data_IF_348326469129
#
_entry.id   IF_348326469129
#
_cell.length_a   1.000
_cell.length_b   1.000
_cell.length_c   1.000
_cell.angle_alpha   90.00
_cell.angle_beta   90.00
_cell.angle_gamma   90.00
#
_symmetry.space_group_name_H-M   'P 1'
#
loop_
_entity.id
_entity.type
_entity.pdbx_description
1 polymer ?
#
# COMPACT_ATOMS: atom_id res chain seq x y z
N UNK A 1 17.74 -28.82 -9.76
CA UNK A 1 17.14 -27.38 -10.14
C UNK A 1 17.63 -26.30 -9.83
N UNK A 2 18.20 -25.38 -10.38
CA UNK A 2 19.15 -23.60 -10.11
C UNK A 2 18.52 -23.33 -9.18
N UNK A 3 19.03 -23.34 -8.42
CA UNK A 3 19.17 -22.24 -6.86
C UNK A 3 18.17 -21.07 -7.10
N UNK A 4 18.68 -20.69 -7.89
CA UNK A 4 17.77 -19.36 -8.83
C UNK A 4 16.47 -19.26 -8.73
N UNK A 5 16.02 -20.49 -9.80
CA UNK A 5 14.58 -20.55 -10.36
C UNK A 5 13.99 -21.13 -8.98
N UNK A 6 14.62 -21.70 -7.89
CA UNK A 6 13.80 -22.32 -6.72
C UNK A 6 13.36 -21.22 -5.80
N UNK A 7 14.57 -20.48 -5.70
CA UNK A 7 14.37 -19.39 -4.97
C UNK A 7 13.65 -18.18 -5.59
N UNK A 8 13.06 -17.98 -7.14
CA UNK A 8 12.12 -16.80 -7.08
C UNK A 8 10.89 -17.63 -7.53
N UNK A 9 10.52 -18.99 -7.36
CA UNK A 9 9.25 -19.73 -7.29
C UNK A 9 8.80 -19.55 -5.68
N UNK A 10 9.74 -19.68 -4.73
CA UNK A 10 9.43 -19.50 -3.43
C UNK A 10 8.97 -18.07 -3.41
N UNK A 11 10.04 -16.98 -3.51
CA UNK A 11 9.79 -15.83 -3.88
C UNK A 11 8.00 -15.40 -4.11
N UNK A 12 7.94 -15.50 -5.43
CA UNK A 12 6.14 -15.38 -5.95
C UNK A 12 5.42 -16.57 -5.57
N UNK A 13 5.71 -17.58 -4.95
CA UNK A 13 4.39 -18.12 -4.14
C UNK A 13 4.10 -17.74 -3.02
N UNK A 14 5.08 -16.69 -2.13
CA UNK A 14 4.68 -16.67 -0.76
C UNK A 14 4.56 -15.15 -1.11
N UNK A 15 4.85 -14.00 -2.34
CA UNK A 15 3.77 -13.21 -2.47
C UNK A 15 2.91 -12.98 -2.80
N UNK A 16 2.53 -14.20 -3.84
CA UNK A 16 1.07 -14.47 -4.16
C UNK A 16 0.07 -14.70 -2.90
N UNK A 17 0.38 -15.64 -2.02
CA UNK A 17 -0.30 -16.01 -0.54
C UNK A 17 -0.68 -14.32 -0.15
N UNK A 18 0.67 -14.05 0.19
CA UNK A 18 0.54 -12.53 0.72
C UNK A 18 -0.69 -11.67 -0.16
N UNK A 19 -0.68 -11.51 -1.39
CA UNK A 19 -1.34 -10.66 -2.37
C UNK A 19 -2.92 -11.15 -1.74
N UNK A 20 -2.70 -12.70 -1.76
CA UNK A 20 -4.48 -12.55 -1.79
C UNK A 20 -5.22 -12.45 -0.41
N UNK A 21 -4.43 -12.98 0.65
CA UNK A 21 -4.81 -12.21 1.91
C UNK A 21 -5.15 -10.70 2.11
N UNK A 22 -3.90 -10.21 1.45
CA UNK A 22 -4.28 -8.69 1.63
C UNK A 22 -5.73 -8.34 0.68
N UNK A 23 -6.16 -8.62 -0.57
CA UNK A 23 -6.99 -8.59 -0.83
C UNK A 23 -8.22 -8.91 -0.34
N UNK A 24 -8.52 -10.21 -0.06
CA UNK A 24 -9.54 -10.56 0.71
C UNK A 24 -10.52 -9.89 1.63
N UNK A 25 -11.26 -9.83 1.44
CA UNK A 25 -12.52 -8.86 1.82
C UNK A 25 -11.74 -7.67 1.97
N UNK A 26 -11.15 -6.91 1.04
CA UNK A 26 -10.64 -5.32 1.19
C UNK A 26 -11.72 -4.61 1.71
N UNK A 27 -12.97 -4.82 0.85
CA UNK A 27 -13.56 -3.40 1.39
C UNK A 27 -14.14 -3.48 2.88
N UNK A 28 -13.91 -4.35 3.82
CA UNK A 28 -14.67 -4.76 4.77
C UNK A 28 -13.35 -4.32 6.17
N UNK A 29 -14.17 -3.19 6.75
CA UNK A 29 -15.14 -2.58 6.85
C UNK A 29 -15.03 -1.53 5.43
N UNK A 30 -16.88 -1.22 5.06
CA UNK A 30 -17.15 -0.27 3.92
C UNK A 30 -17.24 1.44 4.64
N UNK A 31 -15.72 1.25 5.56
CA UNK A 31 -16.33 3.11 6.44
C UNK A 31 -14.48 3.52 6.60
N UNK A 32 -14.29 5.02 6.95
CA UNK A 32 -12.82 5.20 6.54
C UNK A 32 -12.52 4.54 8.19
N UNK A 33 -11.42 4.48 7.93
CA UNK A 33 -10.77 4.32 9.45
C UNK A 33 -9.88 5.18 9.67
N UNK A 34 -9.32 5.72 10.46
CA UNK A 34 -8.18 6.69 11.07
C UNK A 34 -8.16 7.92 10.35
N UNK A 35 -7.27 7.84 9.67
CA UNK A 35 -6.43 8.78 8.67
C UNK A 35 -6.75 8.57 7.03
N UNK A 36 -8.01 7.60 6.91
CA UNK A 36 -8.65 7.08 5.58
C UNK A 36 -9.53 8.25 5.92
N UNK A 37 -10.02 9.18 6.98
CA UNK A 37 -10.91 10.41 7.02
C UNK A 37 -10.32 11.56 6.09
N UNK A 38 -9.12 11.27 5.79
CA UNK A 38 -8.35 12.08 4.64
C UNK A 38 -7.78 12.28 3.27
N UNK A 39 -6.84 10.99 3.73
CA UNK A 39 -6.13 10.63 2.56
C UNK A 39 -6.76 10.39 1.35
N UNK A 40 -7.80 9.15 1.51
CA UNK A 40 -8.72 9.08 -0.10
C UNK A 40 -9.67 10.40 -0.76
N UNK A 41 -10.12 11.17 0.13
CA UNK A 41 -10.13 12.39 0.07
C UNK A 41 -9.70 13.25 -0.85
N UNK A 42 -8.20 13.39 -0.18
CA UNK A 42 -7.16 14.14 -0.93
C UNK A 42 -7.00 13.59 -2.33
N UNK A 43 -6.84 12.24 -2.31
CA UNK A 43 -6.57 11.55 -3.38
C UNK A 43 -7.67 11.64 -4.56
N UNK A 44 -8.90 11.81 -3.84
CA UNK A 44 -9.99 11.45 -5.22
C UNK A 44 -9.64 12.97 -5.65
N UNK A 45 -9.56 14.02 -5.34
CA UNK A 45 -9.67 15.68 -5.12
C UNK A 45 -8.14 16.05 -6.45
N UNK A 46 -7.04 15.15 -5.89
CA UNK A 46 -6.36 15.31 -6.70
C UNK A 46 -6.14 14.63 -8.19
N UNK A 47 -6.85 13.13 -7.88
CA UNK A 47 -7.43 13.17 -9.30
C UNK A 47 -7.96 13.80 -10.58
N UNK A 48 -9.00 14.61 -9.71
CA UNK A 48 -10.12 15.19 -10.49
C UNK A 48 -9.46 16.97 -11.23
N UNK A 49 -8.96 17.32 -9.95
CA UNK A 49 -8.59 18.80 -10.11
C UNK A 49 -7.15 19.33 -9.92
N UNK A 50 -6.24 17.91 -9.37
CA UNK A 50 -4.64 18.05 -9.79
C UNK A 50 -4.32 19.20 -8.29
N UNK A 51 -5.12 19.03 -7.24
CA UNK A 51 -4.66 19.49 -6.01
C UNK A 51 -5.61 18.85 -4.83
N UNK A 52 -5.22 19.06 -3.43
CA UNK A 52 -6.26 18.46 -2.30
C UNK A 52 -7.02 19.65 -2.25
N UNK A 53 -8.78 19.42 -2.10
CA UNK A 53 -9.74 20.38 -2.30
C UNK A 53 -9.75 19.81 -1.05
N UNK A 54 -11.50 21.04 -0.54
CA UNK A 54 -11.68 20.68 0.75
C UNK A 54 -13.10 19.79 0.73
N UNK A 55 -13.56 19.19 1.65
CA UNK A 55 -14.34 18.67 1.53
C UNK A 55 -15.75 19.13 2.25
N UNK A 56 -17.13 18.87 2.53
CA UNK A 56 -17.80 19.33 3.36
C UNK A 56 -17.66 18.58 4.81
N UNK A 57 -18.48 19.00 5.85
CA UNK A 57 -18.18 18.52 7.69
C UNK A 57 -18.02 16.96 7.20
N UNK A 58 -16.97 16.59 7.73
CA UNK A 58 -16.88 15.38 7.82
C UNK A 58 -17.65 14.12 8.52
N UNK A 59 -18.50 14.78 9.66
CA UNK A 59 -19.55 13.66 9.66
C UNK A 59 -20.96 13.74 9.29
N UNK A 60 -20.89 14.24 8.28
CA UNK A 60 -21.97 13.96 7.07
C UNK A 60 -21.48 13.59 5.94
N UNK A 61 -19.98 13.90 5.59
CA UNK A 61 -19.25 13.36 4.11
C UNK A 61 -19.15 12.18 4.57
N UNK A 62 -18.06 11.85 5.62
CA UNK A 62 -18.30 10.58 5.44
C UNK A 62 -18.95 9.39 5.67
N UNK A 63 -19.78 9.13 5.94
CA UNK A 63 -20.72 8.07 5.91
C UNK A 63 -21.51 8.05 4.39
N UNK A 64 -21.71 9.04 3.30
CA UNK A 64 -21.38 9.12 2.26
C UNK A 64 -20.76 8.32 1.31
N UNK A 65 -19.20 8.77 1.62
CA UNK A 65 -18.45 8.50 0.90
C UNK A 65 -18.17 6.68 0.86
N UNK A 66 -18.40 5.88 2.43
CA UNK A 66 -18.40 5.07 2.98
C UNK A 66 -19.99 3.90 2.04
N UNK A 67 -20.63 5.09 1.82
CA UNK A 67 -21.77 4.45 1.09
C UNK A 67 -21.64 4.85 -0.48
N UNK A 68 -20.79 4.83 -0.82
CA UNK A 68 -19.81 5.15 -2.74
C UNK A 68 -20.08 6.50 -2.72
N UNK A 69 -20.45 7.51 -2.54
CA UNK A 69 -20.79 8.91 -2.74
C UNK A 69 -19.30 9.73 -3.11
N UNK A 70 -18.88 10.47 -4.16
CA UNK A 70 -17.73 10.93 -3.96
C UNK A 70 -18.45 12.24 -4.21
N UNK A 71 -19.44 12.77 -3.83
CA UNK A 71 -19.60 14.26 -4.58
C UNK A 71 -20.20 14.72 -2.97
N UNK A 72 -18.88 15.81 -2.98
CA UNK A 72 -19.15 16.55 -1.87
C UNK A 72 -17.99 17.49 -1.33
N UNK A 73 -17.00 17.78 -2.49
CA UNK A 73 -15.78 18.26 -2.70
C UNK A 73 -16.38 19.66 -2.81
N UNK A 74 -15.47 20.49 -3.39
CA UNK A 74 -15.24 22.17 -3.48
C UNK A 74 -14.05 22.11 -4.32
N UNK A 75 -13.83 23.26 -5.10
CA UNK A 75 -12.39 23.35 -5.90
C UNK A 75 -11.47 24.58 -4.79
N UNK A 76 -11.55 24.66 -3.44
CA UNK A 76 -11.37 25.51 -2.55
C UNK A 76 -10.09 24.48 -2.21
N UNK A 77 -8.65 24.95 -2.19
CA UNK A 77 -7.51 24.46 -2.07
C UNK A 77 -7.78 24.22 -0.39
N UNK A 78 -7.60 22.71 -0.05
CA UNK A 78 -7.36 21.90 1.47
C UNK A 78 -5.83 22.09 1.30
N UNK A 79 -5.52 22.83 3.26
CA UNK A 79 -4.56 22.41 4.20
C UNK A 79 -3.33 20.93 3.80
N UNK A 80 -2.60 21.37 2.93
CA UNK A 80 -1.95 20.40 2.50
C UNK A 80 -0.76 19.88 3.53
N UNK A 81 -1.07 18.08 4.54
CA UNK A 81 -0.99 17.93 5.43
C UNK A 81 0.68 16.98 5.28
N UNK A 82 0.80 16.17 4.10
CA UNK A 82 1.71 15.46 3.85
C UNK A 82 2.18 15.47 2.26
N UNK A 83 3.10 15.17 2.09
CA UNK A 83 3.99 15.07 0.67
C UNK A 83 2.79 14.07 -0.50
N UNK A 84 2.80 14.52 -1.58
CA UNK A 84 1.26 14.06 -2.41
C UNK A 84 1.54 12.97 -2.91
N UNK A 85 3.04 12.02 -3.03
CA UNK A 85 3.23 10.87 -3.76
C UNK A 85 2.48 9.66 -2.83
N UNK A 86 2.16 9.81 -1.34
CA UNK A 86 1.44 8.12 -1.35
C UNK A 86 -0.16 9.14 -1.58
N UNK A 87 -0.83 9.94 -1.38
CA UNK A 87 -1.94 10.14 -2.04
C UNK A 87 -2.08 9.80 -3.13
N UNK A 88 -1.36 10.38 -4.14
CA UNK A 88 -1.29 10.11 -5.84
C UNK A 88 -1.43 8.10 -5.84
N UNK A 89 -0.34 7.38 -4.85
CA UNK A 89 -0.98 6.54 -5.35
C UNK A 89 -2.33 5.77 -4.60
N UNK A 90 -2.52 6.26 -3.69
CA UNK A 90 -4.22 5.97 -3.32
C UNK A 90 -5.01 6.37 -4.50
N UNK A 91 -4.65 7.28 -5.05
CA UNK A 91 -5.42 8.22 -6.18
C UNK A 91 -5.60 6.40 -7.71
N UNK A 92 -4.64 6.32 -7.75
CA UNK A 92 -4.51 5.00 -8.71
C UNK A 92 -5.18 3.78 -8.56
N UNK A 93 -5.87 3.29 -7.49
CA UNK A 93 -6.77 2.71 -6.78
C UNK A 93 -8.13 3.03 -6.41
N UNK A 94 -8.40 4.68 -6.55
CA UNK A 94 -9.84 4.80 -6.67
C UNK A 94 -9.87 5.27 -8.28
N UNK A 95 -8.90 5.55 -8.85
CA UNK A 95 -8.99 5.88 -10.66
C UNK A 95 -9.71 4.25 -11.06
N UNK A 96 -8.84 3.40 -10.84
CA UNK A 96 -9.55 1.64 -11.40
C UNK A 96 -10.33 1.25 -10.87
N UNK A 97 -10.97 1.44 -9.68
CA UNK A 97 -12.17 1.02 -8.69
C UNK A 97 -12.95 1.84 -8.29
N UNK A 98 -13.27 3.21 -8.53
CA UNK A 98 -13.67 4.32 -7.87
C UNK A 98 -13.63 4.46 -6.63
N UNK A 99 -14.12 5.45 -5.66
CA UNK A 99 -13.91 6.05 -4.98
C UNK A 99 -14.60 5.12 -3.41
N UNK A 100 -14.12 3.91 -3.19
CA UNK A 100 -14.60 2.92 -2.62
C UNK A 100 -13.85 2.15 -1.73
N UNK A 101 -14.30 1.75 -0.21
CA UNK A 101 -13.26 0.91 0.08
C UNK A 101 -11.96 0.70 -0.10
N UNK A 102 -12.66 -0.46 -1.60
CA UNK A 102 -11.85 -1.17 -1.81
C UNK A 102 -10.80 -0.53 -2.95
N UNK A 103 -11.05 0.89 -3.99
CA UNK A 103 -10.33 1.57 -4.09
C UNK A 103 -9.00 2.12 -3.59
N UNK A 104 -9.88 3.18 -2.88
CA UNK A 104 -8.71 3.21 -1.57
C UNK A 104 -7.43 2.99 -0.95
N UNK A 105 -7.95 1.60 -0.60
CA UNK A 105 -6.95 0.11 -0.13
C UNK A 105 -6.09 -0.39 -1.07
N UNK A 106 -6.38 -0.73 -2.12
CA UNK A 106 -5.93 -1.09 -3.50
C UNK A 106 -4.63 -1.07 -3.46
N UNK A 107 -4.08 -0.18 -3.32
CA UNK A 107 -2.33 0.54 -3.70
C UNK A 107 -1.69 -0.07 -2.26
N UNK A 108 -2.30 0.16 -1.57
CA UNK A 108 -1.80 -0.31 -0.10
C UNK A 108 -1.46 -1.77 0.01
N UNK A 109 -2.16 -2.73 -0.47
CA UNK A 109 -2.50 -3.69 -0.35
C UNK A 109 -1.07 -4.37 -1.15
N UNK A 110 -1.26 -3.40 -2.54
CA UNK A 110 -0.01 -4.15 -3.56
C UNK A 110 1.35 -3.61 -2.81
N UNK A 111 1.61 -2.19 -2.45
CA UNK A 111 2.62 -1.94 -1.51
C UNK A 111 3.27 -2.89 -0.45
N UNK A 112 2.24 -3.29 0.29
CA UNK A 112 2.60 -3.88 1.53
C UNK A 112 2.88 -5.41 0.76
N UNK A 113 2.35 -6.17 -0.17
CA UNK A 113 2.78 -6.88 -0.56
C UNK A 113 4.64 -6.84 -1.43
N UNK A 114 4.51 -5.90 -1.81
CA UNK A 114 5.61 -5.70 -2.81
C UNK A 114 6.84 -5.61 -1.97
N UNK A 115 6.45 -4.95 -0.49
CA UNK A 115 7.45 -4.79 0.65
C UNK A 115 7.84 -6.29 1.34
N UNK A 116 6.81 -7.44 1.41
CA UNK A 116 7.46 -8.77 1.44
C UNK A 116 8.27 -9.10 0.44
N UNK A 117 8.05 -9.20 -1.10
CA UNK A 117 8.93 -9.94 -2.17
C UNK A 117 9.96 -9.05 -1.71
N UNK A 118 10.52 -7.78 -1.70
CA UNK A 118 11.81 -7.13 -1.40
C UNK A 118 12.30 -7.64 0.02
N UNK A 119 11.69 -7.76 1.00
CA UNK A 119 11.99 -8.70 1.71
C UNK A 119 12.79 -10.04 1.47
N UNK A 120 12.11 -10.55 1.09
CA UNK A 120 12.64 -11.73 0.58
C UNK A 120 13.98 -12.22 0.24
N UNK A 121 14.00 -10.84 -0.83
CA UNK A 121 14.62 -10.70 -1.89
C UNK A 121 15.88 -10.44 -1.27
N UNK A 122 16.12 -9.03 -0.38
CA UNK A 122 16.47 -8.59 0.36
C UNK A 122 17.25 -9.76 1.50
N UNK A 123 16.62 -10.32 2.46
CA UNK A 123 17.21 -11.49 2.85
C UNK A 123 17.77 -12.90 2.59
N UNK A 124 17.36 -13.27 1.76
CA UNK A 124 17.92 -13.89 0.62
C UNK A 124 19.33 -13.52 0.27
N UNK A 125 19.42 -12.39 -0.48
CA UNK A 125 20.88 -11.62 -1.03
C UNK A 125 21.72 -11.53 0.37
N UNK A 126 21.21 -10.83 1.37
CA UNK A 126 22.72 -10.89 2.48
C UNK A 126 22.62 -12.11 2.93
N UNK A 127 21.70 -12.93 3.18
CA UNK A 127 22.28 -14.65 3.79
C UNK A 127 23.24 -15.46 3.20
N UNK A 128 22.67 -15.67 1.49
CA UNK A 128 22.93 -16.14 0.21
C UNK A 128 21.94 -17.42 0.77
N UNK A 129 20.89 -17.59 1.27
CA UNK A 129 19.92 -19.00 1.47
C UNK A 129 18.81 -18.17 1.56
N UNK A 130 18.11 -19.50 0.24
CA UNK A 130 16.67 -19.11 0.10
C UNK A 130 15.87 -19.84 1.18
N UNK A 131 16.08 -20.13 2.16
CA UNK A 131 15.32 -20.62 3.16
C UNK A 131 15.10 -19.26 4.60
N UNK A 132 16.33 -18.68 4.53
CA UNK A 132 16.10 -17.14 5.23
C UNK A 132 15.27 -16.54 4.53
N UNK A 133 15.54 -16.33 3.27
CA UNK A 133 14.49 -15.23 2.72
C UNK A 133 13.11 -15.56 2.64
N UNK A 134 12.30 -16.98 2.92
CA UNK A 134 11.37 -17.27 2.76
C UNK A 134 10.88 -17.38 4.41
N UNK A 135 11.49 -17.89 5.37
CA UNK A 135 11.28 -17.43 6.95
C UNK A 135 11.00 -15.93 6.94
N UNK A 136 11.79 -15.00 6.22
CA UNK A 136 11.59 -13.65 6.06
C UNK A 136 10.52 -12.95 5.83
N UNK A 137 10.36 -13.55 4.95
CA UNK A 137 8.85 -13.56 4.34
C UNK A 137 7.13 -14.04 4.81
N UNK A 138 7.66 -14.95 4.99
CA UNK A 138 6.60 -15.54 5.60
C UNK A 138 6.63 -14.98 7.59
N UNK A 139 7.10 -14.67 8.02
CA UNK A 139 7.36 -14.07 9.36
C UNK A 139 6.64 -12.32 9.26
N UNK A 140 7.02 -11.68 7.99
CA UNK A 140 6.51 -10.15 7.20
C UNK A 140 5.04 -10.81 7.26
N UNK A 141 4.66 -11.70 6.24
CA UNK A 141 3.26 -11.82 5.83
C UNK A 141 1.98 -11.79 7.26
N UNK A 142 2.38 -12.56 7.88
CA UNK A 142 2.12 -13.04 9.22
C UNK A 142 1.79 -11.75 10.59
N UNK A 143 2.86 -10.92 10.16
CA UNK A 143 3.08 -10.01 10.94
C UNK A 143 1.67 -9.23 11.27
N UNK A 144 1.03 -9.03 12.47
CA UNK A 144 -0.17 -8.26 12.47
C UNK A 144 -0.08 -6.72 12.08
N UNK A 145 0.93 -5.91 12.26
CA UNK A 145 1.39 -4.53 12.44
C UNK A 145 1.40 -4.61 10.83
N UNK A 146 2.20 -4.46 10.23
CA UNK A 146 2.08 -4.71 8.63
C UNK A 146 1.18 -5.27 8.29
N UNK A 147 0.05 -6.38 8.29
CA UNK A 147 -0.92 -6.70 7.62
C UNK A 147 -1.95 -5.84 7.49
N UNK A 148 -2.09 -5.31 8.91
CA UNK A 148 -3.16 -4.08 9.07
C UNK A 148 -3.03 -2.73 8.30
N UNK A 149 -1.76 -2.10 8.23
CA UNK A 149 -1.23 -1.13 7.74
C UNK A 149 -1.56 -1.35 6.32
N UNK A 150 -0.95 -2.36 5.55
CA UNK A 150 -1.35 -3.12 4.07
C UNK A 150 -2.65 -3.06 3.86
N UNK A 151 -3.74 -2.81 4.94
CA UNK A 151 -5.16 -3.40 4.70
C UNK A 151 -6.00 -1.80 4.47
N UNK A 152 -5.74 -1.12 4.66
CA UNK A 152 -5.83 0.52 5.07
C UNK A 152 -5.10 1.43 4.19
N UNK A 153 -6.03 2.52 3.78
CA UNK A 153 -5.65 3.51 3.07
C UNK A 153 -4.69 4.61 3.73
N UNK A 154 -3.77 4.24 4.10
CA UNK A 154 -2.75 5.12 5.01
C UNK A 154 -1.14 5.70 3.93
N UNK A 155 -0.29 6.16 4.61
CA UNK A 155 0.42 6.71 3.70
C UNK A 155 1.78 5.92 4.02
N UNK A 156 1.98 5.14 5.56
CA UNK A 156 3.45 4.44 6.00
C UNK A 156 3.42 3.29 5.27
N UNK A 157 2.65 2.34 5.11
CA UNK A 157 3.49 1.31 3.97
C UNK A 157 3.76 1.64 2.92
N UNK A 158 3.68 3.25 1.87
CA UNK A 158 4.37 3.13 0.78
C UNK A 158 5.70 3.81 1.10
N UNK A 159 5.66 4.68 2.20
CA UNK A 159 6.75 5.30 3.29
C UNK A 159 7.97 4.05 3.08
N UNK A 160 7.34 2.37 4.02
CA UNK A 160 8.44 1.72 4.65
C UNK A 160 8.55 0.39 3.40
N UNK A 161 7.75 0.81 2.44
CA UNK A 161 7.81 -0.22 1.24
C UNK A 161 9.29 0.27 0.41
N UNK A 162 9.46 1.88 0.04
CA UNK A 162 10.17 2.65 -0.40
C UNK A 162 11.38 2.70 0.50
N UNK A 163 11.70 2.66 2.05
CA UNK A 163 12.62 2.16 2.26
C UNK A 163 14.01 1.08 2.39
N UNK A 164 12.50 -0.29 2.62
CA UNK A 164 13.28 -1.33 1.92
C UNK A 164 13.63 -1.36 0.60
N UNK A 165 13.17 -0.74 -0.25
CA UNK A 165 13.18 -0.72 -1.60
C UNK A 165 14.85 -0.30 -1.82
N UNK A 166 15.09 0.81 -1.26
CA UNK A 166 16.27 1.56 -0.88
C UNK A 166 17.46 0.73 -0.38
N UNK A 167 17.06 -0.01 0.54
CA UNK A 167 18.38 -0.63 1.42
C UNK A 167 18.35 -1.99 0.88
N UNK A 168 17.67 -2.31 -0.15
CA UNK A 168 17.44 -3.37 -1.19
C UNK A 168 18.44 -3.14 -2.24
N UNK A 169 18.41 -2.31 -2.99
CA UNK A 169 19.26 -1.31 -4.10
C UNK A 169 20.55 -1.30 -3.49
N UNK A 170 20.76 -0.60 -2.20
CA UNK A 170 21.72 -0.30 -1.85
C UNK A 170 22.53 -1.98 -1.65
N UNK A 171 22.16 -2.87 -0.93
CA UNK A 171 22.58 -4.54 -0.85
C UNK A 171 22.85 -4.88 -2.33
N UNK A 172 22.21 -4.56 -3.11
CA UNK A 172 22.37 -5.06 -4.56
C UNK A 172 23.43 -4.50 -5.17
N UNK A 173 24.14 -3.49 -5.25
CA UNK A 173 24.74 -2.15 -5.48
C UNK A 173 26.25 -2.63 -4.88
N UNK A 174 26.62 -3.39 -4.15
CA UNK A 174 27.75 -4.03 -3.12
C UNK A 174 28.59 -4.22 -3.61
N UNK A 175 28.93 -4.58 -5.32
CA UNK A 175 30.10 -4.81 -6.02
C UNK A 175 30.61 -3.64 -6.53
N UNK A 176 30.28 -2.59 -5.50
CA UNK A 176 30.77 -1.11 -6.02
C UNK A 176 31.97 -0.97 -4.96
N UNK A 177 32.33 -1.46 -4.01
CA UNK A 177 32.68 -1.50 -3.14
C UNK A 177 33.65 -2.77 -3.20
#
# INVERSE_FOLDING_TARGET
MDDGLVSWLVTISIGGVALIMRLWNLSYPSKLLFDETYYPKDAWTMLHQGYEGTWGDAKTINPQIAAGTSNGWTPDAEFVVHPPLGKELISIGEHLFGMTSFGWRFSSALFGTLMIVLTIRLARRLSRSTMVGAIAGILLTLDGLQFVMSRVGLLDIFQATFLVAGVAAVAADRDWF
#
